data_IF_230311819407
#
_entry.id   IF_230311819407
#
_cell.length_a   1.000
_cell.length_b   1.000
_cell.length_c   1.000
_cell.angle_alpha   90.00
_cell.angle_beta   90.00
_cell.angle_gamma   90.00
#
_symmetry.space_group_name_H-M   'P 1'
#
loop_
_entity.id
_entity.type
_entity.pdbx_description
1 polymer ?
#
# COMPACT_ATOMS: atom_id res chain seq x y z
N UNK A 1 -14.70 4.80 -58.01
CA UNK A 1 -13.61 5.37 -57.13
C UNK A 1 -13.86 5.06 -55.45
N UNK A 2 -13.03 4.18 -55.60
CA UNK A 2 -12.10 2.92 -54.59
C UNK A 2 -12.80 3.64 -53.19
N UNK A 3 -13.19 3.02 -52.34
CA UNK A 3 -13.02 1.94 -51.41
C UNK A 3 -11.82 1.02 -51.52
N UNK A 4 -11.33 0.83 -50.62
CA UNK A 4 -10.56 0.38 -49.83
C UNK A 4 -10.74 -0.18 -48.65
N UNK A 5 -10.86 -1.85 -48.29
CA UNK A 5 -11.25 -2.74 -47.02
C UNK A 5 -9.51 -2.49 -46.96
N UNK A 6 -9.74 -2.96 -45.35
CA UNK A 6 -8.92 -2.94 -44.48
C UNK A 6 -9.28 -4.54 -44.52
N UNK A 7 -8.33 -5.40 -45.20
CA UNK A 7 -8.27 -6.75 -45.29
C UNK A 7 -7.62 -7.46 -44.10
N UNK A 8 -8.29 -7.84 -42.68
CA UNK A 8 -7.56 -8.38 -41.66
C UNK A 8 -6.85 -9.83 -42.52
N UNK A 9 -5.37 -10.18 -42.76
CA UNK A 9 -5.15 -11.14 -42.57
C UNK A 9 -5.18 -12.36 -41.91
N UNK A 10 -5.90 -13.27 -42.02
CA UNK A 10 -5.92 -14.57 -40.87
C UNK A 10 -5.10 -15.45 -41.37
N UNK A 11 -3.64 -15.50 -40.45
CA UNK A 11 -2.81 -16.68 -40.32
C UNK A 11 -1.96 -16.26 -39.15
N UNK A 12 -2.82 -16.37 -37.44
CA UNK A 12 -1.82 -16.25 -36.66
C UNK A 12 -2.09 -17.89 -35.67
N UNK A 13 -1.20 -18.92 -35.75
CA UNK A 13 -0.78 -20.43 -35.37
C UNK A 13 -1.23 -19.56 -33.87
N UNK A 14 -2.14 -20.74 -33.53
CA UNK A 14 -2.35 -20.82 -32.01
C UNK A 14 -1.21 -21.84 -30.96
N UNK A 15 -0.11 -20.31 -30.68
CA UNK A 15 1.10 -20.97 -29.46
C UNK A 15 0.35 -20.93 -28.84
N UNK A 16 0.05 -21.92 -27.73
CA UNK A 16 -0.33 -21.87 -25.90
C UNK A 16 0.43 -20.56 -25.37
N UNK A 17 -0.65 -20.46 -24.39
CA UNK A 17 0.78 -19.49 -23.77
C UNK A 17 1.70 -20.46 -22.72
N UNK A 18 3.31 -20.45 -22.72
CA UNK A 18 4.23 -20.98 -21.96
C UNK A 18 3.20 -20.92 -20.51
N UNK A 19 2.85 -21.89 -19.58
CA UNK A 19 2.88 -21.76 -18.35
C UNK A 19 4.29 -20.53 -17.16
N UNK A 20 4.22 -19.66 -16.93
CA UNK A 20 5.58 -18.94 -16.38
C UNK A 20 4.29 -19.28 -15.23
N UNK A 21 5.45 -19.77 -14.19
CA UNK A 21 5.66 -20.06 -12.72
C UNK A 21 5.36 -18.34 -12.07
N UNK A 22 4.23 -18.30 -11.34
CA UNK A 22 3.62 -17.07 -10.57
C UNK A 22 4.61 -16.39 -10.10
N UNK A 23 4.83 -15.58 -9.62
CA UNK A 23 5.70 -14.33 -8.97
C UNK A 23 5.68 -15.13 -7.37
N UNK A 24 6.23 -15.00 -5.95
CA UNK A 24 5.97 -15.69 -4.61
C UNK A 24 5.58 -14.29 -4.10
N UNK A 25 4.62 -15.17 -3.37
CA UNK A 25 4.19 -14.56 -1.92
C UNK A 25 3.35 -13.49 -1.90
N UNK A 26 2.22 -13.04 -2.14
CA UNK A 26 1.15 -12.17 -1.32
C UNK A 26 1.00 -13.13 -0.02
N UNK A 27 1.31 -11.85 1.09
CA UNK A 27 0.56 -12.36 2.48
C UNK A 27 -0.37 -11.11 3.17
N UNK A 28 -0.90 -11.71 3.75
CA UNK A 28 -2.01 -10.83 4.64
C UNK A 28 -1.64 -11.10 5.88
N UNK A 29 -1.83 -9.50 6.56
CA UNK A 29 -1.73 -9.08 7.98
C UNK A 29 -2.69 -8.70 8.70
N UNK A 30 -3.23 -9.57 9.41
CA UNK A 30 -4.09 -9.53 10.90
C UNK A 30 -3.48 -9.01 12.18
N UNK A 31 -4.43 -8.24 12.49
CA UNK A 31 -3.88 -7.58 13.89
C UNK A 31 -4.67 -7.93 15.09
N UNK A 32 -4.67 -9.32 15.35
CA UNK A 32 -5.10 -9.85 16.50
C UNK A 32 -4.68 -9.84 17.61
N UNK A 33 -4.86 -9.54 18.94
CA UNK A 33 -4.69 -9.07 20.17
C UNK A 33 -2.91 -9.26 20.38
N UNK A 34 -2.08 -8.24 20.83
CA UNK A 34 -0.81 -7.92 21.09
C UNK A 34 -0.15 -8.58 22.19
N UNK A 35 0.56 -9.94 22.18
CA UNK A 35 1.14 -9.90 22.86
C UNK A 35 2.57 -9.70 22.14
N UNK A 36 3.48 -8.92 22.74
CA UNK A 36 4.73 -8.40 22.13
C UNK A 36 5.90 -10.20 22.05
N UNK A 37 5.86 -10.36 21.08
CA UNK A 37 7.25 -11.56 20.65
C UNK A 37 7.51 -10.83 19.36
N UNK A 38 8.54 -9.79 20.01
CA UNK A 38 9.77 -9.41 19.05
C UNK A 38 10.30 -10.84 18.09
N UNK A 39 10.80 -10.36 16.80
CA UNK A 39 12.03 -11.22 16.04
C UNK A 39 12.43 -10.03 15.47
N UNK A 40 13.91 -10.16 15.62
CA UNK A 40 14.75 -9.34 15.16
C UNK A 40 15.67 -10.39 13.85
N UNK A 41 15.79 -9.35 13.06
CA UNK A 41 16.65 -9.53 11.55
C UNK A 41 18.20 -9.82 11.96
N UNK A 42 19.01 -10.83 11.66
CA UNK A 42 20.13 -11.16 11.61
C UNK A 42 20.96 -10.81 10.50
N UNK A 43 21.45 -9.73 10.47
CA UNK A 43 22.62 -8.69 9.34
C UNK A 43 24.17 -9.29 9.97
N UNK A 44 24.47 -10.34 9.17
CA UNK A 44 26.40 -10.76 9.31
C UNK A 44 27.08 -10.05 8.95
N UNK A 45 27.83 -8.88 9.84
CA UNK A 45 28.96 -8.44 9.13
C UNK A 45 30.29 -8.37 10.06
N UNK A 46 31.14 -9.33 9.19
CA UNK A 46 32.33 -9.51 9.51
C UNK A 46 33.36 -8.65 8.89
N UNK A 47 34.49 -7.82 9.47
CA UNK A 47 34.73 -7.69 11.09
C UNK A 47 35.88 -6.26 11.21
N UNK A 48 36.10 -6.67 12.63
CA UNK A 48 37.22 -5.49 12.96
C UNK A 48 36.71 -4.19 13.67
N UNK A 49 36.16 -3.96 14.88
CA UNK A 49 36.79 -3.32 15.75
C UNK A 49 36.20 -3.99 17.44
N UNK A 50 37.56 -3.67 18.01
CA UNK A 50 37.22 -4.93 19.52
C UNK A 50 36.75 -3.78 20.29
N UNK A 51 36.05 -4.22 21.42
CA UNK A 51 35.22 -3.88 22.70
C UNK A 51 35.79 -3.41 23.55
N UNK A 52 35.88 -2.18 24.54
CA UNK A 52 36.25 -1.61 25.75
C UNK A 52 35.47 -2.30 27.00
N UNK A 53 35.71 -2.99 27.70
CA UNK A 53 35.42 -3.92 28.48
C UNK A 53 35.19 -2.93 30.32
N UNK A 54 34.40 -2.99 30.82
CA UNK A 54 33.13 -3.02 32.11
C UNK A 54 33.95 -2.08 33.33
N UNK A 55 33.09 -1.73 34.25
CA UNK A 55 32.82 -2.25 35.32
C UNK A 55 31.46 -2.70 35.96
N UNK A 56 30.95 -3.34 36.98
CA UNK A 56 29.94 -3.44 37.36
C UNK A 56 29.83 -2.79 38.16
N UNK A 57 28.94 -1.75 38.64
CA UNK A 57 27.79 -1.78 40.02
C UNK A 57 26.20 -0.45 40.40
N UNK A 58 26.22 -1.38 41.28
CA UNK A 58 24.39 -1.12 40.89
C UNK A 58 23.56 0.40 41.75
N UNK A 59 22.26 0.65 41.37
CA UNK A 59 21.39 0.21 42.61
C UNK A 59 19.98 -0.23 41.68
N UNK A 60 19.24 -1.05 42.68
CA UNK A 60 18.06 -1.54 42.89
C UNK A 60 16.60 -0.71 43.30
N UNK A 61 15.39 -1.12 43.06
CA UNK A 61 14.28 -1.10 44.00
C UNK A 61 13.21 0.35 43.24
N UNK A 62 12.52 0.35 43.11
CA UNK A 62 11.28 -0.05 44.36
C UNK A 62 9.91 -0.21 44.17
N UNK A 63 9.31 -1.72 44.51
CA UNK A 63 7.71 -1.89 44.36
C UNK A 63 7.42 -1.58 45.69
N UNK A 64 5.66 -1.05 45.86
CA UNK A 64 5.17 -0.64 46.57
C UNK A 64 3.41 -0.95 46.25
N UNK A 65 2.28 -1.31 47.08
CA UNK A 65 0.89 -1.08 47.02
C UNK A 65 0.16 -2.23 47.04
N UNK A 66 0.21 -3.03 47.68
CA UNK A 66 -0.70 -3.75 48.59
C UNK A 66 -2.19 -4.66 47.65
N UNK A 67 -2.11 -5.93 48.63
CA UNK A 67 -3.25 -6.89 48.93
C UNK A 67 -4.25 -6.27 49.61
N UNK A 68 -5.32 -7.16 49.81
CA UNK A 68 -6.70 -6.73 51.27
C UNK A 68 -7.58 -5.94 50.80
N UNK A 69 -8.82 -6.41 50.41
CA UNK A 69 -9.99 -7.59 50.69
C UNK A 69 -11.36 -6.74 49.97
N UNK A 70 -12.41 -7.87 50.43
CA UNK A 70 -13.14 -9.03 49.35
C UNK A 70 -13.73 -8.68 48.81
N UNK A 71 -14.36 -9.44 47.53
CA UNK A 71 -15.78 -10.23 47.12
C UNK A 71 -15.98 -10.74 46.10
N UNK A 72 -15.56 -11.82 46.13
CA UNK A 72 -16.15 -12.52 45.34
C UNK A 72 -17.53 -13.45 45.59
N UNK A 73 -18.34 -13.27 45.10
CA UNK A 73 -19.23 -13.62 44.52
C UNK A 73 -20.35 -13.27 44.14
N UNK A 74 -21.10 -14.65 43.16
CA UNK A 74 -22.42 -14.21 42.42
C UNK A 74 -22.95 -13.23 41.22
N UNK A 75 -22.10 -13.50 39.65
CA UNK A 75 -23.25 -13.14 38.72
C UNK A 75 -22.70 -14.54 37.97
N UNK A 76 -24.03 -15.48 37.83
CA UNK A 76 -24.08 -15.99 36.35
C UNK A 76 -25.10 -15.21 35.58
N UNK A 77 -25.07 -15.21 34.56
CA UNK A 77 -26.21 -15.35 33.52
C UNK A 77 -25.91 -16.17 32.45
N UNK A 78 -27.08 -17.33 32.30
CA UNK A 78 -27.45 -17.85 30.75
C UNK A 78 -26.53 -18.07 30.02
N UNK A 79 -26.88 -19.72 29.64
CA UNK A 79 -26.41 -20.30 28.53
C UNK A 79 -27.34 -20.43 27.33
N UNK A 80 -28.06 -19.12 27.33
CA UNK A 80 -29.02 -19.19 25.88
C UNK A 80 -29.28 -17.44 25.11
N UNK A 81 -27.69 -17.18 24.70
CA UNK A 81 -27.13 -16.19 23.65
C UNK A 81 -26.36 -16.78 22.84
N UNK A 82 -25.76 -17.96 22.52
CA UNK A 82 -25.27 -18.24 22.20
C UNK A 82 -25.79 -18.40 20.35
N UNK A 83 -26.90 -17.83 20.26
CA UNK A 83 -27.66 -18.08 18.60
C UNK A 83 -27.40 -17.04 17.88
N UNK A 84 -27.15 -15.36 18.13
CA UNK A 84 -26.94 -13.90 17.69
C UNK A 84 -25.83 -13.84 18.00
N UNK A 85 -24.20 -14.76 18.00
CA UNK A 85 -22.87 -14.05 17.60
C UNK A 85 -23.14 -15.18 16.18
N UNK A 86 -23.69 -15.02 15.02
CA UNK A 86 -23.00 -14.66 13.83
C UNK A 86 -21.66 -13.89 13.71
N UNK A 87 -21.08 -13.97 14.32
CA UNK A 87 -19.63 -13.09 14.64
C UNK A 87 -19.82 -12.54 12.96
N UNK A 88 -19.48 -11.16 12.54
CA UNK A 88 -19.73 -10.20 11.38
C UNK A 88 -18.17 -10.93 10.31
N UNK A 89 -17.81 -12.16 10.38
CA UNK A 89 -16.89 -13.01 9.19
C UNK A 89 -17.57 -12.41 8.13
N UNK A 90 -15.61 -12.79 7.51
CA UNK A 90 -15.77 -13.08 6.14
C UNK A 90 -16.94 -12.73 5.11
N UNK A 91 -16.85 -10.71 5.00
CA UNK A 91 -17.49 -10.41 4.16
C UNK A 91 -16.55 -9.66 3.35
N UNK A 92 -15.35 -10.19 2.49
CA UNK A 92 -14.49 -9.40 1.18
C UNK A 92 -15.04 -8.54 0.66
N UNK A 93 -15.69 -7.35 0.91
CA UNK A 93 -16.63 -6.14 0.40
C UNK A 93 -15.79 -5.75 -0.53
N UNK A 94 -14.41 -4.94 -0.02
CA UNK A 94 -13.60 -3.80 -0.53
C UNK A 94 -12.03 -4.33 -0.36
N UNK A 95 -11.51 -3.96 -1.30
CA UNK A 95 -9.80 -4.56 -1.50
C UNK A 95 -9.42 -3.17 -1.64
N UNK A 96 -9.37 -2.09 -0.97
CA UNK A 96 -8.32 -0.53 -0.79
C UNK A 96 -6.79 -0.61 -1.53
N UNK A 97 -7.00 -0.40 -2.83
CA UNK A 97 -5.38 0.50 -3.35
C UNK A 97 -4.42 0.95 -2.23
N UNK A 98 -3.67 1.06 -2.01
CA UNK A 98 -2.99 1.91 -0.70
C UNK A 98 -1.61 2.46 -1.45
N UNK A 99 -0.95 3.41 -2.05
CA UNK A 99 0.14 3.96 -2.81
C UNK A 99 1.00 4.17 -1.34
N UNK A 100 0.76 4.69 -0.36
CA UNK A 100 1.50 5.19 0.81
C UNK A 100 0.24 5.08 2.42
N UNK A 101 0.90 5.59 3.07
CA UNK A 101 -0.34 6.15 4.81
C UNK A 101 -0.90 7.42 4.62
N UNK A 102 -0.11 8.43 3.56
CA UNK A 102 -0.62 9.62 3.81
C UNK A 102 -2.00 9.79 2.73
N UNK A 103 -2.19 8.89 2.10
CA UNK A 103 -3.23 9.04 0.92
C UNK A 103 -4.50 7.82 1.66
N UNK A 104 -3.89 7.27 2.40
CA UNK A 104 -4.73 6.45 3.28
C UNK A 104 -5.32 6.56 4.26
N UNK A 105 -5.13 8.07 5.02
CA UNK A 105 -5.42 8.33 6.09
C UNK A 105 -7.21 8.27 6.15
N UNK A 106 -7.43 9.96 4.82
CA UNK A 106 -8.89 10.49 4.81
C UNK A 106 -9.72 9.15 4.38
N UNK A 107 -9.11 8.45 2.92
CA UNK A 107 -9.86 7.16 2.20
C UNK A 107 -10.55 6.30 3.38
N UNK A 108 -9.61 5.75 3.97
CA UNK A 108 -10.00 4.69 5.21
C UNK A 108 -10.72 5.52 6.24
N UNK A 109 -10.81 6.65 6.96
CA UNK A 109 -12.27 6.87 7.84
C UNK A 109 -13.21 6.82 7.23
N UNK A 110 -13.26 7.91 5.81
CA UNK A 110 -14.59 7.86 4.98
C UNK A 110 -15.33 7.05 4.88
N UNK A 111 -14.43 5.34 4.48
CA UNK A 111 -15.00 4.29 4.07
C UNK A 111 -16.15 3.48 5.28
N UNK A 112 -14.98 3.82 6.16
CA UNK A 112 -15.60 3.50 7.89
C UNK A 112 -17.18 3.86 8.60
N UNK A 113 -16.62 5.62 8.80
CA UNK A 113 -17.50 6.53 9.15
C UNK A 113 -18.66 6.74 8.24
N UNK A 114 -18.65 7.23 6.86
CA UNK A 114 -20.04 7.29 6.31
C UNK A 114 -19.91 6.36 5.30
N UNK A 115 -19.65 5.27 4.73
CA UNK A 115 -20.33 4.57 4.11
C UNK A 115 -20.42 3.35 4.89
N UNK A 116 -19.97 3.02 6.17
CA UNK A 116 -20.02 1.75 6.58
C UNK A 116 -19.06 0.33 6.38
N UNK A 117 -18.01 0.58 5.55
CA UNK A 117 -16.94 -0.42 5.04
C UNK A 117 -16.14 -0.42 5.96
N UNK A 118 -15.56 -1.41 5.80
CA UNK A 118 -14.31 -1.65 6.78
C UNK A 118 -13.66 -2.26 5.60
N UNK A 119 -12.60 -1.55 4.69
CA UNK A 119 -12.32 -1.97 3.38
C UNK A 119 -10.11 -3.19 4.02
N UNK A 120 -10.64 -3.96 3.57
CA UNK A 120 -8.92 -4.38 3.43
C UNK A 120 -7.61 -3.39 2.57
N UNK A 121 -7.06 -3.10 3.60
CA UNK A 121 -5.92 -2.40 2.63
C UNK A 121 -4.87 -3.22 1.74
N UNK A 122 -4.17 -2.85 0.10
CA UNK A 122 -3.47 -3.73 -0.86
C UNK A 122 -2.10 -2.34 -0.56
N UNK A 123 -1.00 -2.94 -0.17
CA UNK A 123 -0.04 -1.62 -0.23
C UNK A 123 0.74 -2.16 -1.62
N UNK A 124 0.34 -1.61 -2.84
CA UNK A 124 1.29 -1.99 -4.17
C UNK A 124 1.70 -0.70 -5.13
N UNK A 125 2.69 -0.30 -4.97
CA UNK A 125 3.36 0.60 -5.60
C UNK A 125 4.85 0.27 -5.94
N UNK A 126 5.20 -0.46 -7.58
CA UNK A 126 6.26 -1.08 -7.67
C UNK A 126 6.50 0.31 -8.19
N UNK A 127 6.62 1.43 -8.83
CA UNK A 127 7.28 2.55 -9.24
C UNK A 127 7.74 3.85 -8.30
N UNK A 128 7.61 3.45 -7.00
CA UNK A 128 8.45 4.25 -5.96
C UNK A 128 10.02 3.73 -5.91
N UNK A 129 10.34 5.33 -6.31
CA UNK A 129 12.04 5.34 -6.50
C UNK A 129 12.28 6.27 -5.48
N UNK A 130 13.73 6.61 -5.08
CA UNK A 130 14.36 4.98 -4.85
C UNK A 130 13.72 3.86 -4.35
N UNK A 131 14.92 3.01 -4.19
CA UNK A 131 14.43 2.05 -2.84
C UNK A 131 14.33 2.33 -1.54
N UNK A 132 14.93 3.51 -1.06
CA UNK A 132 15.02 4.20 -0.04
C UNK A 132 13.56 4.67 0.22
N UNK A 133 12.90 5.57 -0.42
CA UNK A 133 11.79 5.53 -0.49
C UNK A 133 10.70 4.70 -0.50
N UNK A 134 10.77 3.94 -1.23
CA UNK A 134 9.93 2.46 -1.12
C UNK A 134 10.02 2.09 0.19
N UNK A 135 10.68 1.93 0.59
CA UNK A 135 10.74 1.28 1.98
C UNK A 135 10.50 2.55 3.56
N UNK A 136 10.69 2.98 3.21
CA UNK A 136 10.16 4.59 4.12
C UNK A 136 8.60 4.54 3.81
N UNK A 137 8.07 4.66 2.76
CA UNK A 137 6.99 4.48 2.78
C UNK A 137 6.00 3.46 3.18
N UNK A 138 6.87 2.04 2.89
CA UNK A 138 6.07 1.15 3.52
C UNK A 138 6.16 0.97 5.27
N UNK A 139 7.04 1.11 5.51
CA UNK A 139 7.44 1.15 7.18
C UNK A 139 6.22 2.29 7.50
N UNK A 140 5.86 3.35 7.02
CA UNK A 140 5.24 4.24 6.96
C UNK A 140 3.34 3.69 6.83
N UNK A 141 3.03 3.13 6.45
CA UNK A 141 2.36 2.05 6.17
C UNK A 141 2.13 1.18 7.08
N UNK A 142 3.04 0.03 7.03
CA UNK A 142 2.93 -0.75 8.14
C UNK A 142 2.37 0.04 9.51
N UNK A 143 3.14 0.54 10.04
CA UNK A 143 3.09 1.13 11.58
C UNK A 143 1.29 1.93 11.24
N UNK A 144 1.11 2.84 10.67
CA UNK A 144 -0.62 3.58 9.98
C UNK A 144 -1.25 2.28 10.61
N UNK A 145 -1.08 1.11 9.13
CA UNK A 145 -1.69 0.00 9.59
C UNK A 145 -2.17 -0.74 10.86
N UNK A 146 -1.01 -0.82 11.58
CA UNK A 146 -0.92 -1.20 13.02
C UNK A 146 -1.81 -0.53 14.04
N UNK A 147 -1.46 0.81 13.82
CA UNK A 147 -2.35 2.02 14.69
C UNK A 147 -3.29 1.52 14.36
N UNK A 148 -3.90 2.11 13.40
CA UNK A 148 -5.73 1.70 12.61
C UNK A 148 -6.46 0.65 12.60
N UNK A 149 -5.80 -0.38 13.05
CA UNK A 149 -6.32 -1.85 12.92
C UNK A 149 -6.63 -2.16 11.59
N UNK A 150 -5.92 -2.01 10.29
CA UNK A 150 -6.40 -2.24 9.11
C UNK A 150 -5.55 -3.18 8.64
N UNK A 151 -6.49 -4.39 8.23
CA UNK A 151 -5.99 -5.55 8.00
C UNK A 151 -5.77 -5.60 6.37
N UNK A 152 -4.59 -6.03 5.85
CA UNK A 152 -3.92 -5.82 4.37
C UNK A 152 -3.33 -6.55 3.85
N UNK A 153 -3.15 -6.62 2.71
CA UNK A 153 -2.50 -7.26 2.22
C UNK A 153 -0.67 -6.75 1.38
N UNK A 154 0.12 -7.52 1.48
CA UNK A 154 1.60 -6.76 0.64
C UNK A 154 2.00 -7.76 -0.47
N UNK A 155 2.35 -6.85 -1.43
CA UNK A 155 3.24 -7.20 -2.08
C UNK A 155 4.77 -6.30 -2.70
N UNK A 156 5.92 -7.08 -2.24
CA UNK A 156 6.72 -6.16 -1.96
C UNK A 156 8.00 -6.05 -3.32
N UNK A 157 7.21 -5.65 -4.44
CA UNK A 157 7.67 -5.50 -5.43
C UNK A 157 8.40 -3.85 -5.84
N UNK A 158 9.74 -3.92 -5.56
CA UNK A 158 10.34 -2.15 -6.27
C UNK A 158 10.93 -2.57 -7.77
N UNK A 159 10.50 -2.22 -8.60
CA UNK A 159 10.63 -2.61 -10.17
C UNK A 159 11.61 -1.55 -10.64
N UNK A 160 13.02 -0.99 -9.81
CA UNK A 160 13.59 0.17 -9.96
C UNK A 160 14.20 0.40 -11.21
N UNK A 161 14.41 -0.96 -11.46
CA UNK A 161 15.37 -1.25 -12.70
C UNK A 161 14.26 -0.89 -14.05
N UNK A 162 13.23 -1.64 -14.10
CA UNK A 162 11.79 -1.75 -15.01
C UNK A 162 11.70 0.11 -15.34
N UNK A 163 11.55 0.66 -14.41
CA UNK A 163 11.03 2.11 -14.64
C UNK A 163 12.32 3.41 -14.57
N UNK A 164 12.91 2.83 -14.34
CA UNK A 164 14.70 3.55 -15.07
C UNK A 164 14.90 3.26 -16.76
N UNK A 165 14.61 2.22 -17.16
CA UNK A 165 14.80 1.89 -18.33
C UNK A 165 13.55 2.05 -18.92
N UNK A 166 12.51 2.27 -18.69
CA UNK A 166 11.14 2.48 -18.99
C UNK A 166 11.21 3.88 -20.92
N UNK A 167 10.94 2.77 -21.79
CA UNK A 167 11.32 3.13 -23.50
C UNK A 167 10.40 5.06 -23.59
N UNK A 168 9.30 5.49 -22.86
CA UNK A 168 8.84 5.98 -23.57
C UNK A 168 9.10 7.69 -22.17
N UNK A 169 9.46 8.58 -22.87
CA UNK A 169 9.65 9.67 -22.02
C UNK A 169 8.36 10.95 -21.78
N UNK A 170 7.43 10.33 -22.77
CA UNK A 170 6.05 10.98 -22.35
C UNK A 170 5.43 11.04 -21.05
N UNK A 171 5.22 11.66 -20.10
CA UNK A 171 4.25 11.59 -19.16
C UNK A 171 3.39 11.38 -18.75
N UNK A 172 2.21 10.98 -19.99
CA UNK A 172 1.09 10.53 -20.20
C UNK A 172 1.27 9.04 -20.66
N UNK A 173 2.46 8.77 -20.99
CA UNK A 173 2.66 7.63 -21.68
C UNK A 173 3.07 6.31 -20.28
N UNK A 174 3.89 7.07 -19.38
CA UNK A 174 4.20 6.86 -18.00
C UNK A 174 3.42 6.60 -17.08
N UNK A 175 2.57 7.97 -16.93
CA UNK A 175 1.02 7.87 -16.03
C UNK A 175 0.13 6.73 -16.00
N UNK A 176 -0.07 6.36 -17.22
CA UNK A 176 -1.02 5.34 -17.87
C UNK A 176 -0.83 3.96 -17.64
N UNK A 177 0.35 3.36 -18.20
CA UNK A 177 1.37 2.32 -17.58
C UNK A 177 1.27 2.32 -16.07
N UNK A 178 1.42 3.29 -15.41
CA UNK A 178 1.78 3.23 -13.89
C UNK A 178 0.40 2.53 -13.39
N UNK A 179 -0.76 3.23 -13.39
CA UNK A 179 -2.12 3.02 -13.18
C UNK A 179 -2.36 1.63 -13.57
N UNK A 180 -2.51 1.27 -15.13
CA UNK A 180 -2.72 0.31 -15.70
C UNK A 180 -2.31 -1.03 -14.50
N UNK A 181 -1.00 -1.18 -14.32
CA UNK A 181 -0.48 -2.05 -13.84
C UNK A 181 -0.36 -2.21 -12.39
N UNK A 182 -1.14 -1.05 -11.80
CA UNK A 182 -1.50 -0.94 -10.39
C UNK A 182 -2.88 -1.53 -10.06
N UNK A 183 -3.87 -0.84 -11.01
CA UNK A 183 -4.92 -1.12 -11.32
C UNK A 183 -5.11 -2.86 -11.59
N UNK A 184 -4.62 -3.18 -12.67
CA UNK A 184 -4.85 -4.71 -13.45
C UNK A 184 -4.27 -5.24 -11.59
N UNK A 185 -3.09 -5.09 -10.80
CA UNK A 185 -2.53 -6.19 -10.10
C UNK A 185 -3.81 -6.06 -8.66
N UNK A 186 -3.82 -4.81 -8.15
CA UNK A 186 -5.13 -5.15 -7.12
C UNK A 186 -6.39 -5.81 -7.89
N UNK A 187 -7.05 -5.45 -9.23
CA UNK A 187 -8.10 -6.08 -9.53
C UNK A 187 -7.69 -7.97 -9.77
N UNK A 188 -6.36 -8.17 -9.83
CA UNK A 188 -6.35 -9.41 -9.58
C UNK A 188 -6.09 -10.46 -8.52
N UNK A 189 -5.10 -9.27 -7.80
CA UNK A 189 -5.43 -9.68 -5.84
C UNK A 189 -6.94 -9.56 -5.51
N UNK A 190 -7.86 -8.78 -6.00
CA UNK A 190 -9.20 -8.54 -5.33
C UNK A 190 -9.60 -10.18 -6.24
N UNK A 191 -9.93 -10.39 -7.30
CA UNK A 191 -10.12 -11.34 -7.84
C UNK A 191 -9.97 -12.74 -7.09
N UNK A 192 -8.57 -12.90 -6.70
CA UNK A 192 -7.71 -14.59 -5.93
C UNK A 192 -8.22 -14.45 -4.65
N UNK A 193 -8.02 -13.10 -3.63
CA UNK A 193 -8.81 -13.32 -2.81
C UNK A 193 -9.99 -13.02 -2.71
N UNK A 194 -10.83 -13.23 -3.05
CA UNK A 194 -12.68 -13.35 -3.15
C UNK A 194 -13.05 -12.11 -2.27
N UNK A 195 -12.48 -10.49 -3.17
CA UNK A 195 -13.21 -9.27 -2.86
C UNK A 195 -14.24 -9.04 -4.01
N UNK A 196 -15.56 -8.76 -3.47
CA UNK A 196 -16.30 -8.02 -4.28
C UNK A 196 -15.89 -7.08 -5.15
N UNK A 197 -15.23 -6.13 -4.82
CA UNK A 197 -15.36 -5.22 -5.40
C UNK A 197 -13.69 -4.15 -4.60
N UNK A 198 -13.22 -3.48 -5.74
CA UNK A 198 -11.53 -2.68 -5.56
C UNK A 198 -12.35 -1.06 -5.51
N UNK A 199 -10.95 -0.46 -4.98
CA UNK A 199 -11.49 0.95 -5.19
C UNK A 199 -9.66 1.77 -4.87
N UNK A 200 -9.37 3.04 -5.22
CA UNK A 200 -8.24 3.42 -4.62
C UNK A 200 -7.93 4.74 -3.90
N UNK A 201 -6.70 4.74 -3.13
CA UNK A 201 -6.29 5.65 -2.58
C UNK A 201 -5.54 6.98 -3.54
N UNK A 202 -5.49 6.64 -4.63
CA UNK A 202 -4.89 7.45 -5.72
C UNK A 202 -6.21 8.76 -6.06
N UNK A 203 -7.17 8.23 -5.95
CA UNK A 203 -8.50 8.99 -6.23
C UNK A 203 -8.49 9.86 -5.42
N UNK A 204 -7.81 10.17 -3.82
CA UNK A 204 -7.43 11.08 -3.01
C UNK A 204 -6.72 12.23 -3.88
N UNK A 205 -5.73 12.36 -4.52
CA UNK A 205 -4.98 13.63 -4.91
C UNK A 205 -5.72 14.39 -6.14
N UNK A 206 -5.73 15.35 -5.52
CA UNK A 206 -6.21 16.37 -6.82
C UNK A 206 -5.45 16.54 -7.99
N UNK A 207 -3.78 15.98 -8.06
CA UNK A 207 -2.59 16.33 -9.04
C UNK A 207 -2.41 15.31 -10.08
N UNK A 208 -3.43 14.00 -9.82
CA UNK A 208 -3.76 12.89 -10.52
C UNK A 208 -4.94 13.16 -11.54
N UNK A 209 -4.47 12.50 -13.00
CA UNK A 209 -5.38 12.38 -13.82
C UNK A 209 -6.70 11.16 -13.55
N UNK A 210 -7.51 12.06 -13.05
CA UNK A 210 -8.76 10.92 -12.60
C UNK A 210 -9.63 10.30 -13.80
N UNK A 211 -9.91 11.20 -14.90
CA UNK A 211 -10.79 10.59 -15.66
C UNK A 211 -9.67 9.48 -16.66
N UNK A 212 -8.54 9.52 -16.78
CA UNK A 212 -7.55 8.52 -17.27
C UNK A 212 -8.23 7.41 -15.81
N UNK A 213 -7.50 7.57 -15.07
CA UNK A 213 -7.40 6.80 -14.01
C UNK A 213 -8.87 5.70 -13.92
N UNK A 214 -10.01 6.47 -13.43
CA UNK A 214 -11.58 6.33 -13.86
C UNK A 214 -11.20 5.13 -15.27
N UNK A 215 -11.57 5.43 -16.22
CA UNK A 215 -11.39 4.93 -17.24
C UNK A 215 -10.42 3.52 -17.51
N UNK A 216 -9.20 3.53 -17.08
CA UNK A 216 -8.33 2.43 -16.60
C UNK A 216 -8.95 1.55 -15.65
N UNK A 217 -8.89 1.80 -14.52
CA UNK A 217 -10.08 1.15 -13.33
C UNK A 217 -11.15 0.57 -13.94
N UNK A 218 -12.39 1.42 -14.53
CA UNK A 218 -13.44 0.10 -14.83
C UNK A 218 -12.58 -0.79 -16.28
N UNK A 219 -11.88 -0.44 -16.92
CA UNK A 219 -11.56 -1.32 -17.62
C UNK A 219 -10.75 -3.22 -17.18
N UNK A 220 -9.84 -2.41 -15.97
CA UNK A 220 -9.22 -3.56 -15.38
C UNK A 220 -10.59 -4.28 -14.71
N UNK A 221 -11.28 -3.76 -13.99
CA UNK A 221 -11.92 -3.95 -13.09
C UNK A 221 -12.87 -5.04 -14.02
N UNK A 222 -13.69 -4.59 -15.38
CA UNK A 222 -14.32 -5.67 -16.05
C UNK A 222 -13.46 -7.05 -16.47
N UNK A 223 -11.92 -6.64 -16.59
CA UNK A 223 -11.01 -7.70 -16.93
C UNK A 223 -11.17 -9.14 -15.80
N UNK A 224 -11.04 -8.53 -14.77
CA UNK A 224 -11.25 -9.33 -13.79
C UNK A 224 -12.33 -9.84 -12.85
N UNK A 225 -13.40 -9.32 -13.38
CA UNK A 225 -15.03 -9.53 -12.87
C UNK A 225 -14.77 -8.55 -11.31
N UNK A 226 -14.26 -8.25 -11.44
CA UNK A 226 -14.40 -6.99 -10.00
C UNK A 226 -15.24 -6.00 -10.12
N UNK A 227 -15.83 -5.32 -9.19
CA UNK A 227 -16.69 -4.22 -9.25
C UNK A 227 -15.78 -3.26 -8.93
N UNK A 228 -15.58 -1.71 -9.97
CA UNK A 228 -14.56 -0.89 -9.08
C UNK A 228 -15.95 0.57 -8.73
N UNK A 229 -15.57 0.21 -7.34
CA UNK A 229 -16.11 1.47 -6.40
C UNK A 229 -15.53 2.31 -6.90
N UNK A 230 -16.17 3.51 -7.75
CA UNK A 230 -15.84 5.20 -8.41
C UNK A 230 -15.83 5.78 -6.78
N UNK A 231 -15.17 6.22 -5.91
CA UNK A 231 -15.28 7.31 -5.33
C UNK A 231 -14.04 8.19 -5.55
N UNK A 232 -14.76 9.63 -5.31
CA UNK A 232 -14.02 10.77 -5.21
C UNK A 232 -13.86 11.40 -3.86
N UNK A 233 -12.18 10.95 -3.62
CA UNK A 233 -11.94 11.34 -2.22
C UNK A 233 -11.49 12.79 -2.09
N UNK A 234 -11.11 13.74 -3.71
CA UNK A 234 -10.24 14.78 -3.33
C UNK A 234 -10.78 15.78 -2.42
N UNK A 235 -12.28 15.77 -2.49
CA UNK A 235 -13.00 16.82 -1.08
C UNK A 235 -11.93 16.46 0.33
N UNK A 236 -11.95 15.66 0.57
CA UNK A 236 -10.99 14.59 1.28
C UNK A 236 -9.69 15.70 1.44
N UNK A 237 -8.83 15.75 0.39
CA UNK A 237 -7.58 15.60 0.58
C UNK A 237 -7.30 16.76 1.23
N UNK A 238 -7.35 17.88 1.58
CA UNK A 238 -6.36 18.86 3.10
C UNK A 238 -7.10 18.12 4.44
N UNK A 239 -8.27 17.14 4.39
CA UNK A 239 -8.40 16.89 5.97
C UNK A 239 -7.28 15.51 6.10
N UNK A 240 -7.13 14.58 4.94
CA UNK A 240 -6.25 13.88 5.29
C UNK A 240 -4.51 14.35 5.32
N UNK A 241 -4.11 14.92 4.41
CA UNK A 241 -3.09 16.08 4.82
C UNK A 241 -2.74 16.26 6.41
N UNK A 242 -4.13 16.55 7.31
CA UNK A 242 -3.89 16.97 8.34
C UNK A 242 -3.77 15.76 9.30
N UNK A 243 -4.49 14.83 9.05
CA UNK A 243 -4.86 13.54 9.80
C UNK A 243 -3.37 13.23 9.26
N UNK A 244 -2.83 12.65 8.50
CA UNK A 244 -1.18 12.31 8.17
C UNK A 244 -0.41 13.12 8.83
N UNK A 245 -0.41 14.69 9.43
CA UNK A 245 0.37 15.61 10.00
C UNK A 245 0.21 14.98 11.85
N UNK A 246 -0.87 15.12 11.82
CA UNK A 246 -1.32 14.70 13.28
C UNK A 246 -0.77 13.20 13.83
N UNK A 247 -0.93 12.46 12.70
CA UNK A 247 -0.53 10.91 13.19
C UNK A 247 1.06 11.10 12.80
N UNK A 248 1.60 11.99 12.95
CA UNK A 248 3.42 12.16 12.85
C UNK A 248 3.97 11.49 12.00
N UNK A 249 2.99 11.14 10.55
CA UNK A 249 3.30 10.40 9.11
C UNK A 249 4.02 10.75 8.63
N UNK A 250 5.53 9.56 7.84
CA UNK A 250 6.50 10.64 7.07
C UNK A 250 5.51 10.93 5.48
N UNK A 251 5.73 12.41 5.09
CA UNK A 251 4.73 12.49 4.24
C UNK A 251 5.49 12.77 3.18
N UNK A 252 5.47 11.87 1.87
CA UNK A 252 6.42 12.19 0.71
C UNK A 252 6.24 13.58 -0.07
N UNK A 253 7.34 13.89 -0.52
CA UNK A 253 7.30 15.46 -1.25
C UNK A 253 7.11 15.21 -3.25
N UNK A 254 6.54 14.01 -3.31
CA UNK A 254 6.44 13.78 -5.10
C UNK A 254 5.72 12.21 -5.10
N UNK A 255 4.94 11.93 -5.91
CA UNK A 255 4.38 10.77 -6.01
C UNK A 255 4.59 9.98 -5.93
N UNK A 256 6.38 9.48 -6.35
CA UNK A 256 7.08 8.38 -6.11
C UNK A 256 7.36 7.57 -7.50
N UNK A 257 7.09 8.61 -8.33
CA UNK A 257 8.22 8.01 -9.31
C UNK A 257 9.21 8.91 -9.87
N UNK A 258 10.36 8.43 -10.66
CA UNK A 258 11.74 9.16 -10.78
C UNK A 258 11.39 10.47 -11.43
N UNK A 259 10.56 10.48 -12.16
CA UNK A 259 10.21 11.83 -12.60
C UNK A 259 9.36 12.51 -12.16
N UNK A 260 8.95 12.38 -11.42
CA UNK A 260 8.01 13.31 -10.06
C UNK A 260 8.91 13.24 -9.03
N UNK A 261 10.10 12.71 -8.90
CA UNK A 261 10.97 13.61 -8.21
C UNK A 261 12.21 14.27 -8.74
N UNK A 262 12.19 14.19 -10.45
CA UNK A 262 12.65 15.63 -10.86
C UNK A 262 12.22 16.61 -11.25
N UNK A 263 10.43 16.93 -11.35
CA UNK A 263 9.50 17.72 -10.90
C UNK A 263 9.16 18.27 -9.34
N UNK A 264 10.06 17.97 -8.56
CA UNK A 264 9.32 18.28 -6.84
C UNK A 264 10.61 19.14 -6.62
N UNK A 265 10.51 20.19 -6.23
CA UNK A 265 11.23 21.49 -5.23
C UNK A 265 12.23 20.92 -4.29
N UNK A 266 12.14 19.55 -3.79
CA UNK A 266 12.84 19.17 -2.63
C UNK A 266 13.84 18.16 -3.45
N UNK A 267 13.82 17.69 -4.84
CA UNK A 267 14.97 16.95 -5.42
C UNK A 267 16.32 17.11 -5.04
N UNK A 268 16.75 18.51 -4.99
CA UNK A 268 18.18 18.39 -4.51
C UNK A 268 18.61 17.46 -3.58
N UNK A 269 17.89 17.91 -2.07
CA UNK A 269 17.72 17.55 -0.81
C UNK A 269 17.51 16.01 -0.91
N UNK A 270 16.57 15.38 -1.84
CA UNK A 270 16.41 13.85 -2.10
C UNK A 270 17.67 13.03 -1.93
N UNK A 271 18.02 14.08 -3.79
CA UNK A 271 19.53 13.32 -3.93
C UNK A 271 20.53 12.96 -3.49
N UNK A 272 20.58 14.22 -2.64
CA UNK A 272 21.85 14.05 -1.65
C UNK A 272 22.09 13.09 -0.67
N UNK A 273 20.32 13.06 0.06
CA UNK A 273 20.15 11.80 0.73
C UNK A 273 20.34 10.88 0.08
N UNK A 274 20.29 10.22 -0.74
CA UNK A 274 20.41 9.14 -1.39
C UNK A 274 21.44 8.59 -1.82
N UNK A 275 22.28 9.84 -2.32
CA UNK A 275 23.27 9.53 -3.10
C UNK A 275 22.96 9.33 -4.94
N UNK A 276 22.28 10.08 -4.99
CA UNK A 276 21.71 9.75 -6.46
C UNK A 276 21.83 11.41 -6.60
N UNK A 277 22.95 11.38 -8.14
CA UNK A 277 22.99 12.71 -8.81
C UNK A 277 21.99 13.01 -9.64
N UNK A 278 21.40 14.52 -10.11
CA UNK A 278 20.69 14.71 -11.16
C UNK A 278 20.66 14.43 -12.79
N UNK A 279 21.89 13.55 -12.59
CA UNK A 279 21.91 13.02 -14.30
C UNK A 279 21.06 11.59 -13.94
N UNK A 280 20.89 11.04 -13.10
CA UNK A 280 20.36 9.78 -12.75
C UNK A 280 18.93 10.13 -13.01
N UNK A 281 18.26 10.82 -13.23
CA UNK A 281 16.72 11.35 -13.35
C UNK A 281 16.50 11.75 -14.78
N UNK A 282 15.61 10.41 -15.33
CA UNK A 282 14.95 10.79 -16.76
C UNK A 282 14.48 12.25 -17.30
N UNK A 283 14.71 12.91 -18.51
CA UNK A 283 14.47 13.84 -19.10
C UNK A 283 12.84 13.64 -19.04
N UNK A 284 11.92 14.16 -19.35
CA UNK A 284 10.81 14.36 -19.71
C UNK A 284 10.72 14.55 -21.39
N UNK A 285 9.76 14.23 -22.95
CA UNK A 285 9.66 15.21 -23.58
C UNK A 285 8.29 16.02 -23.38
N UNK A 286 9.03 17.16 -23.52
CA UNK A 286 8.02 18.46 -23.26
C UNK A 286 7.04 18.30 -24.24
#
# INVERSE_FOLDING_TARGET
MNDHLYRFDQNIKSEQPKQENPPQGIRQIEHSNLQSSGITFHLQSDDNVIPPQIPADLPVAVMGGTENDPVTKHIRPNSETTANLKTKVDQKELLLHICCAPCATYPVAFLRSELGIEPSGYFYNPNIHPLFEYRRRLDTFANWAAVNRLAYYLQTDCEEERWRAFPSKQKQVHCRTCYSMRFAETCRVAAEQGFKSFTSTLFVSPYQDHDLMRSIAKQQAARYGIEFMDIDFRPGYRRGQQMAREAGLYRQRFCGCIYSLGESNFKDKILTQVGLFPADIPDREV
#
